data_IF_033454584697
#
_entry.id   IF_033454584697
#
_cell.length_a   1.000
_cell.length_b   1.000
_cell.length_c   1.000
_cell.angle_alpha   90.00
_cell.angle_beta   90.00
_cell.angle_gamma   90.00
#
_symmetry.space_group_name_H-M   'P 1'
#
loop_
_entity.id
_entity.type
_entity.pdbx_description
1 polymer ?
#
# COMPACT_ATOMS: atom_id res chain seq x y z
N UNK A 1 -4.79 25.53 5.54
CA UNK A 1 -3.85 25.30 4.67
C UNK A 1 -4.50 24.40 3.85
N UNK A 2 -4.07 24.27 2.11
CA UNK A 2 -4.40 23.17 1.09
C UNK A 2 -4.08 22.06 1.24
N UNK A 3 -5.17 21.04 1.01
CA UNK A 3 -4.47 19.79 1.30
C UNK A 3 -3.54 19.29 -0.15
N UNK A 4 -2.60 19.35 0.03
CA UNK A 4 -1.65 18.40 -0.90
C UNK A 4 -1.85 17.20 -0.89
N UNK A 5 -1.62 16.30 -1.96
CA UNK A 5 -1.22 14.93 -1.94
C UNK A 5 0.19 15.24 -2.40
N UNK A 6 0.63 14.39 -2.05
CA UNK A 6 2.13 13.59 -2.93
C UNK A 6 1.77 11.73 -3.50
N UNK A 7 2.58 11.91 -4.32
CA UNK A 7 2.50 10.34 -4.95
C UNK A 7 3.95 9.86 -4.51
N UNK A 8 4.22 8.91 -3.99
CA UNK A 8 5.07 7.81 -3.77
C UNK A 8 5.11 6.46 -4.16
N UNK A 9 6.23 6.07 -4.68
CA UNK A 9 6.49 4.68 -4.89
C UNK A 9 7.00 4.15 -3.57
N UNK A 10 6.16 2.91 -3.56
CA UNK A 10 6.61 1.66 -2.47
C UNK A 10 6.80 0.31 -3.38
N UNK A 11 7.72 -0.28 -2.78
CA UNK A 11 7.59 -1.62 -3.38
C UNK A 11 6.66 -2.63 -2.11
N UNK A 12 6.35 -3.58 -3.09
CA UNK A 12 5.62 -4.69 -1.97
C UNK A 12 6.69 -6.05 -1.93
N UNK A 13 6.46 -6.11 -0.60
CA UNK A 13 7.53 -7.06 0.26
C UNK A 13 6.19 -8.64 0.65
N UNK A 14 5.35 -8.69 1.36
CA UNK A 14 4.40 -9.41 1.39
C UNK A 14 2.50 -9.63 1.42
N UNK A 15 2.64 -10.37 0.93
CA UNK A 15 0.89 -10.91 0.96
C UNK A 15 1.10 -12.12 1.91
N UNK A 16 -0.33 -11.91 2.66
CA UNK A 16 -0.66 -13.16 3.85
C UNK A 16 -1.86 -13.28 3.01
N UNK A 17 -2.55 -14.22 2.81
CA UNK A 17 -4.01 -14.52 3.35
C UNK A 17 -4.20 -15.84 4.90
N UNK A 18 -4.97 -15.44 5.65
CA UNK A 18 -5.10 -15.84 6.26
C UNK A 18 -6.41 -17.19 5.97
N UNK A 19 -6.95 -18.56 6.60
CA UNK A 19 -7.94 -18.99 6.34
C UNK A 19 -9.20 -18.75 7.13
N UNK A 20 -9.35 -17.24 7.46
CA UNK A 20 -10.33 -16.84 8.34
C UNK A 20 -10.76 -15.35 6.82
N UNK A 21 -10.38 -15.52 5.73
CA UNK A 21 -10.35 -14.74 4.66
C UNK A 21 -10.35 -13.10 4.20
N UNK A 22 -8.89 -13.38 5.33
CA UNK A 22 -8.08 -12.01 5.97
C UNK A 22 -7.15 -11.70 4.96
N UNK A 23 -7.06 -10.67 3.82
CA UNK A 23 -6.05 -10.55 3.04
C UNK A 23 -5.40 -9.73 3.66
N UNK A 24 -4.05 -9.52 3.72
CA UNK A 24 -3.38 -8.57 4.27
C UNK A 24 -1.76 -8.72 3.38
N UNK A 25 -1.35 -7.06 2.96
CA UNK A 25 -0.44 -6.30 2.25
C UNK A 25 0.28 -5.59 2.68
N UNK A 26 1.59 -6.08 2.74
CA UNK A 26 2.74 -5.15 3.31
C UNK A 26 3.76 -4.76 2.01
N UNK A 27 3.27 -3.20 2.36
CA UNK A 27 3.99 -2.41 1.39
C UNK A 27 5.03 -1.65 2.17
N UNK A 28 6.21 -1.29 1.79
CA UNK A 28 7.36 -0.64 1.94
C UNK A 28 7.85 0.66 0.50
N UNK A 29 7.63 1.85 1.44
CA UNK A 29 8.11 3.00 0.74
C UNK A 29 9.00 4.05 1.61
N UNK A 30 9.70 4.91 0.96
CA UNK A 30 10.37 6.01 1.32
C UNK A 30 9.53 7.60 1.60
N UNK A 31 9.38 7.86 2.70
CA UNK A 31 9.13 9.02 2.46
C UNK A 31 9.36 9.93 3.86
N UNK A 32 10.13 11.06 3.79
CA UNK A 32 11.31 11.70 4.98
C UNK A 32 11.73 10.58 6.01
N UNK A 33 12.00 9.20 5.40
CA UNK A 33 12.45 8.06 6.28
C UNK A 33 12.05 6.77 5.63
N UNK A 34 12.01 5.28 6.13
CA UNK A 34 11.34 4.02 5.56
C UNK A 34 9.90 3.86 6.74
N UNK A 35 8.87 3.99 5.60
CA UNK A 35 7.41 3.49 6.07
C UNK A 35 6.95 2.05 5.73
N UNK A 36 6.26 1.47 6.81
CA UNK A 36 5.65 0.29 6.11
C UNK A 36 4.09 0.62 5.87
N UNK A 37 3.09 0.45 4.86
CA UNK A 37 2.13 0.55 5.20
C UNK A 37 1.22 -0.97 4.90
N UNK A 38 0.33 -1.20 5.65
CA UNK A 38 -0.40 -2.67 5.73
C UNK A 38 -1.61 -2.08 4.96
N UNK A 39 -2.02 -2.75 3.88
CA UNK A 39 -3.37 -2.59 3.39
C UNK A 39 -4.05 -4.17 3.67
N UNK A 40 -4.84 -3.78 3.96
CA UNK A 40 -6.69 -5.36 4.07
C UNK A 40 -7.22 -4.61 2.98
N UNK A 41 -7.02 -6.06 1.70
CA UNK A 41 -7.90 -5.80 0.15
C UNK A 41 -8.98 -6.61 0.91
N UNK A 42 -10.10 -6.07 0.48
CA UNK A 42 -11.67 -6.16 1.03
C UNK A 42 -11.72 -7.47 0.44
N UNK A 43 -11.59 -7.79 -0.68
CA UNK A 43 -11.66 -8.88 -1.56
C UNK A 43 -10.38 -10.15 -2.29
N UNK A 44 -10.53 -11.07 -2.94
CA UNK A 44 -9.21 -11.94 -2.85
C UNK A 44 -9.01 -11.07 -4.78
N UNK A 45 -9.96 -10.26 -5.66
CA UNK A 45 -9.45 -10.20 -6.37
C UNK A 45 -8.78 -8.76 -6.59
N UNK A 46 -8.97 -8.18 -5.00
CA UNK A 46 -7.86 -6.52 -4.86
C UNK A 46 -6.59 -7.37 -4.17
N UNK A 47 -6.65 -9.08 -3.29
CA UNK A 47 -5.46 -9.09 -3.17
C UNK A 47 -4.57 -9.62 -4.70
N UNK A 48 -4.83 -10.41 -5.48
CA UNK A 48 -4.71 -11.23 -6.41
C UNK A 48 -4.21 -10.28 -7.45
N UNK A 49 -4.37 -8.59 -7.43
CA UNK A 49 -3.53 -8.06 -8.19
C UNK A 49 -2.04 -7.15 -7.27
N UNK A 50 -1.86 -8.13 -6.15
CA UNK A 50 -0.87 -7.97 -5.51
C UNK A 50 0.27 -8.75 -6.03
N UNK A 51 1.30 -8.50 -6.52
CA UNK A 51 2.33 -9.32 -6.83
C UNK A 51 3.54 -9.20 -6.03
N UNK A 52 4.09 -10.43 -5.44
CA UNK A 52 5.92 -10.62 -5.88
C UNK A 52 6.85 -9.22 -6.42
N UNK A 53 7.20 -8.23 -5.86
CA UNK A 53 7.82 -7.19 -5.77
C UNK A 53 7.30 -6.59 -7.10
N UNK A 54 5.71 -6.10 -7.34
CA UNK A 54 5.26 -5.45 -7.70
C UNK A 54 5.45 -3.93 -7.27
N UNK A 55 5.98 -2.89 -7.87
CA UNK A 55 5.67 -1.54 -7.34
C UNK A 55 4.02 -0.82 -7.38
N UNK A 56 4.32 -0.17 -6.30
CA UNK A 56 3.25 0.43 -5.60
C UNK A 56 2.53 2.16 -5.93
N UNK A 57 1.90 2.44 -5.88
CA UNK A 57 1.70 3.87 -6.44
C UNK A 57 0.94 4.50 -4.78
N UNK A 58 1.53 5.36 -4.04
CA UNK A 58 1.28 5.41 -2.59
C UNK A 58 0.29 7.05 -2.58
N UNK A 59 -0.53 7.29 -2.44
CA UNK A 59 -1.13 9.03 -2.63
C UNK A 59 -1.00 9.13 -0.88
N UNK A 60 -0.11 9.99 -0.87
CA UNK A 60 0.14 10.23 0.82
C UNK A 60 -0.08 12.23 1.12
N UNK A 61 -0.56 12.03 2.05
CA UNK A 61 -1.45 13.61 2.53
C UNK A 61 0.60 14.45 2.89
N UNK A 62 0.33 15.51 2.92
CA UNK A 62 1.93 16.35 3.52
C UNK A 62 1.51 15.41 5.32
N UNK A 63 0.43 15.30 6.03
CA UNK A 63 0.07 14.68 6.93
C UNK A 63 0.81 13.56 7.19
N UNK A 64 1.85 12.93 6.20
CA UNK A 64 2.00 11.57 6.32
C UNK A 64 0.62 10.50 5.97
N UNK A 65 -0.37 10.96 6.16
CA UNK A 65 -1.75 9.81 5.93
C UNK A 65 -2.24 9.05 4.26
N UNK A 66 -1.83 7.89 4.65
CA UNK A 66 -1.84 7.24 2.80
C UNK A 66 -3.48 7.37 2.70
N UNK A 67 -3.85 8.50 1.99
CA UNK A 67 -5.45 8.35 1.18
C UNK A 67 -5.83 7.18 0.07
N UNK A 68 -4.49 6.93 -0.84
CA UNK A 68 -4.95 6.20 -1.36
C UNK A 68 -3.88 4.94 -2.05
N UNK A 69 -3.92 3.72 -2.48
CA UNK A 69 -2.90 3.02 -2.74
C UNK A 69 -3.46 1.89 -4.17
N UNK A 70 -2.62 1.84 -4.71
CA UNK A 70 -3.32 1.23 -6.44
C UNK A 70 -1.92 0.53 -7.05
N UNK A 71 -1.71 -0.30 -6.83
CA UNK A 71 -0.25 -2.18 -7.31
C UNK A 71 -0.30 -1.23 -8.83
N UNK A 72 0.64 -1.19 -9.44
CA UNK A 72 1.46 -1.14 -10.82
C UNK A 72 1.21 -1.75 -11.63
#
# INVERSE_FOLDING_TARGET
MARRTRIIEGTWNRTSCDTEETYTVRLRYEDDGAHEHVLAPKDERAFLGWKKGQGARLTVTNLGTVEKVVPR
#
